data_IF_431778118989
#
_entry.id   IF_431778118989
#
_cell.length_a   1.000
_cell.length_b   1.000
_cell.length_c   1.000
_cell.angle_alpha   90.00
_cell.angle_beta   90.00
_cell.angle_gamma   90.00
#
_symmetry.space_group_name_H-M   'P 1'
#
loop_
_entity.id
_entity.type
_entity.pdbx_description
1 polymer ?
#
# COMPACT_ATOMS: atom_id res chain seq x y z
N UNK A 1 21.12 -14.85 5.61
CA UNK A 1 20.46 -14.67 4.82
C UNK A 1 18.56 -14.17 4.83
N UNK A 2 18.07 -13.33 4.06
CA UNK A 2 17.05 -12.46 4.54
C UNK A 2 16.09 -14.13 3.55
N UNK A 3 14.90 -14.26 4.63
CA UNK A 3 13.70 -14.84 4.09
C UNK A 3 12.69 -13.75 3.82
N UNK A 4 11.73 -14.39 3.26
CA UNK A 4 9.97 -13.79 2.86
C UNK A 4 9.04 -15.14 3.41
N UNK A 5 8.40 -14.56 3.94
CA UNK A 5 7.46 -14.64 4.70
C UNK A 5 6.34 -14.40 4.11
N UNK A 6 4.99 -14.87 3.62
CA UNK A 6 3.86 -15.07 3.74
C UNK A 6 2.95 -15.17 4.57
N UNK A 7 1.63 -13.99 4.73
CA UNK A 7 1.06 -13.58 5.79
C UNK A 7 0.16 -12.64 5.03
N UNK A 8 -1.07 -13.83 5.73
CA UNK A 8 -2.88 -12.70 5.57
C UNK A 8 -2.84 -11.34 6.12
N UNK A 9 -3.63 -10.56 5.86
CA UNK A 9 -3.58 -9.49 6.29
C UNK A 9 -5.52 -9.00 5.83
N UNK A 10 -6.19 -8.61 6.97
CA UNK A 10 -7.44 -8.22 7.02
C UNK A 10 -7.88 -6.84 5.82
N UNK A 11 -8.57 -7.02 5.00
CA UNK A 11 -9.22 -5.97 3.83
C UNK A 11 -8.55 -4.00 4.90
N UNK A 12 -9.09 -4.17 6.33
CA UNK A 12 -8.87 -3.11 6.64
C UNK A 12 -7.82 -2.47 6.81
N UNK A 13 -6.21 -3.20 7.16
CA UNK A 13 -5.12 -3.14 7.32
C UNK A 13 -4.47 -2.97 6.01
N UNK A 14 -5.06 -3.53 5.39
CA UNK A 14 -4.01 -3.45 3.99
C UNK A 14 -3.87 -2.22 3.22
N UNK A 15 -4.76 -1.89 2.72
CA UNK A 15 -4.76 -0.72 2.04
C UNK A 15 -4.00 0.70 3.24
N UNK A 16 -4.30 0.57 4.46
CA UNK A 16 -3.15 1.33 5.24
C UNK A 16 -1.46 1.08 5.00
N UNK A 17 -1.30 -0.36 4.50
CA UNK A 17 0.21 -0.83 4.20
C UNK A 17 0.51 -0.30 3.26
N UNK A 18 -0.54 -0.79 2.14
CA UNK A 18 0.23 -0.13 0.57
C UNK A 18 0.18 1.50 0.24
N UNK A 19 -0.60 2.25 1.39
CA UNK A 19 -0.26 3.79 1.44
C UNK A 19 0.53 4.07 2.33
N UNK A 20 1.39 3.45 3.03
CA UNK A 20 2.35 3.61 4.15
C UNK A 20 1.65 4.52 5.20
N UNK A 21 0.20 4.79 5.56
CA UNK A 21 -0.03 5.23 6.82
C UNK A 21 0.32 3.72 7.68
N UNK A 22 -0.16 2.97 7.93
CA UNK A 22 0.64 1.65 8.29
C UNK A 22 1.92 1.50 8.13
N UNK A 23 2.34 1.82 9.14
CA UNK A 23 4.13 0.68 9.23
C UNK A 23 4.45 -0.07 10.01
N UNK A 24 3.58 -0.41 10.61
CA UNK A 24 3.44 -1.62 11.90
C UNK A 24 3.01 -3.16 11.84
N UNK A 25 3.53 -4.13 12.17
CA UNK A 25 2.61 -5.04 11.73
C UNK A 25 2.97 -6.14 13.36
N UNK A 26 2.26 -6.54 13.65
CA UNK A 26 1.80 -7.12 15.40
C UNK A 26 1.96 -8.12 14.73
N UNK A 27 2.64 -9.36 15.06
CA UNK A 27 2.47 -10.86 14.88
C UNK A 27 2.76 -11.32 15.72
N UNK A 28 2.44 -12.56 16.15
CA UNK A 28 3.09 -13.93 16.47
C UNK A 28 3.94 -14.16 16.36
N UNK A 29 5.27 -13.91 16.82
CA UNK A 29 6.69 -14.29 16.47
C UNK A 29 6.72 -16.13 16.43
N UNK A 30 6.47 -17.14 15.12
CA UNK A 30 6.22 -17.95 14.80
C UNK A 30 6.88 -18.46 13.66
N UNK A 31 7.71 -17.67 12.98
CA UNK A 31 8.13 -17.13 12.09
C UNK A 31 9.60 -17.23 11.90
N UNK A 32 10.13 -16.51 13.17
CA UNK A 32 11.58 -16.26 13.49
C UNK A 32 11.66 -15.48 12.58
N UNK A 33 11.08 -14.34 12.11
CA UNK A 33 11.48 -13.05 11.73
C UNK A 33 12.57 -12.40 12.40
N UNK A 34 13.46 -11.76 11.34
CA UNK A 34 14.98 -11.23 11.02
C UNK A 34 14.83 -10.07 10.42
N UNK A 35 15.51 -9.39 10.81
CA UNK A 35 15.34 -7.35 10.30
C UNK A 35 16.16 -8.05 8.73
N UNK A 36 15.47 -7.26 7.98
CA UNK A 36 16.32 -7.24 6.39
C UNK A 36 15.06 -8.45 5.59
N UNK A 37 14.46 -8.90 6.08
CA UNK A 37 13.65 -10.55 5.81
C UNK A 37 12.17 -9.71 4.95
N UNK A 38 11.64 -10.11 3.92
CA UNK A 38 10.39 -9.72 3.54
C UNK A 38 9.02 -10.17 3.92
N UNK A 39 8.63 -9.18 4.06
CA UNK A 39 6.93 -10.15 3.90
C UNK A 39 6.21 -9.56 2.74
N UNK A 40 5.22 -10.58 2.23
CA UNK A 40 4.53 -10.56 1.41
C UNK A 40 2.40 -10.41 2.65
N UNK A 41 2.11 -9.59 2.22
CA UNK A 41 0.98 -9.38 2.40
C UNK A 41 -0.02 -9.69 1.40
N UNK A 42 -0.19 -10.60 1.77
CA UNK A 42 -1.95 -11.23 1.23
C UNK A 42 -3.04 -10.67 1.61
N UNK A 43 -3.88 -10.13 1.06
CA UNK A 43 -5.58 -9.56 1.30
C UNK A 43 -6.20 -10.73 1.46
N UNK A 44 -6.71 -11.05 2.48
CA UNK A 44 -7.90 -11.89 2.94
C UNK A 44 -9.26 -11.29 4.26
N UNK A 45 -10.16 -12.04 3.07
CA UNK A 45 -11.76 -11.31 4.02
C UNK A 45 -12.39 -12.35 3.80
N UNK A 46 -11.86 -13.43 4.04
CA UNK A 46 -12.47 -15.04 3.80
C UNK A 46 -11.98 -15.83 3.25
N UNK A 47 -11.47 -15.13 2.19
CA UNK A 47 -10.80 -15.63 0.73
C UNK A 47 -9.97 -14.69 0.66
N UNK A 48 -8.45 -15.45 -0.36
CA UNK A 48 -7.79 -14.43 -1.40
C UNK A 48 -8.16 -13.53 -1.85
N UNK A 49 -8.21 -12.20 -1.85
CA UNK A 49 -9.07 -11.07 -3.34
C UNK A 49 -8.02 -11.04 -4.15
N UNK A 50 -6.26 -11.66 -4.03
CA UNK A 50 -5.62 -11.43 -5.44
C UNK A 50 -4.92 -10.08 -5.66
N UNK A 51 -5.18 -9.28 -4.32
CA UNK A 51 -4.44 -7.97 -3.79
C UNK A 51 -2.92 -8.62 -3.17
N UNK A 52 -1.80 -7.99 -2.83
CA UNK A 52 -0.65 -8.21 -1.79
C UNK A 52 0.58 -7.20 -1.89
N UNK A 53 0.76 -7.13 -1.33
CA UNK A 53 1.95 -5.93 -1.54
C UNK A 53 3.25 -7.03 -0.59
N UNK A 54 4.18 -6.37 -0.63
CA UNK A 54 5.61 -6.78 -0.27
C UNK A 54 6.38 -4.94 0.52
N UNK A 55 6.91 -5.77 1.98
CA UNK A 55 7.69 -5.05 2.85
C UNK A 55 8.72 -5.44 3.12
N UNK A 56 9.55 -4.78 3.22
CA UNK A 56 11.30 -5.05 4.01
C UNK A 56 10.71 -5.13 5.80
N UNK A 57 11.45 -5.96 6.49
CA UNK A 57 11.35 -5.33 7.92
C UNK A 57 12.53 -5.31 8.40
N UNK A 58 12.44 -3.20 8.85
CA UNK A 58 13.51 -2.92 9.06
C UNK A 58 13.77 -2.55 10.65
N UNK A 59 13.31 -3.40 11.68
CA UNK A 59 12.99 -3.11 12.95
C UNK A 59 12.10 -4.40 13.85
N UNK A 60 12.58 -4.81 14.49
CA UNK A 60 11.70 -6.17 15.50
C UNK A 60 11.51 -5.34 16.98
N UNK A 61 10.39 -5.10 17.49
CA UNK A 61 10.12 -4.95 18.63
C UNK A 61 9.76 -5.99 19.46
N UNK A 62 10.78 -6.50 20.19
CA UNK A 62 9.96 -7.70 21.44
C UNK A 62 9.19 -7.29 22.63
N UNK A 63 7.38 -7.39 22.19
CA UNK A 63 6.47 -6.78 23.20
C UNK A 63 6.34 -7.54 23.95
N UNK A 64 6.85 -8.85 23.92
CA UNK A 64 6.56 -10.21 24.99
C UNK A 64 6.14 -9.61 25.73
N UNK A 65 6.79 -8.62 27.35
CA UNK A 65 6.37 -8.22 27.84
C UNK A 65 4.65 -7.78 27.99
N UNK A 66 4.36 -7.13 27.09
CA UNK A 66 2.80 -6.82 26.67
C UNK A 66 1.91 -8.07 26.32
N UNK A 67 2.19 -8.50 25.37
CA UNK A 67 1.85 -9.70 24.66
C UNK A 67 2.52 -10.86 24.38
N UNK A 68 2.79 -11.95 25.37
CA UNK A 68 3.87 -12.75 25.06
C UNK A 68 3.44 -13.65 23.71
N UNK A 69 4.76 -14.01 23.49
CA UNK A 69 4.69 -14.57 21.91
C UNK A 69 4.95 -13.48 20.53
N UNK A 70 4.68 -12.15 20.72
CA UNK A 70 4.40 -11.62 19.63
C UNK A 70 5.73 -10.55 19.84
N UNK A 71 5.24 -9.97 18.60
CA UNK A 71 6.47 -9.06 17.43
C UNK A 71 6.34 -7.67 17.40
N UNK A 72 6.47 -6.27 17.39
CA UNK A 72 5.77 -5.49 16.57
C UNK A 72 7.22 -5.13 15.70
N UNK A 73 6.90 -5.96 14.31
CA UNK A 73 7.53 -5.60 12.80
C UNK A 73 7.60 -3.75 12.23
N UNK A 74 8.75 -3.34 12.31
CA UNK A 74 8.51 -2.16 11.41
C UNK A 74 8.84 -2.54 10.36
N UNK A 75 8.19 -1.52 9.11
CA UNK A 75 8.17 -1.86 7.85
C UNK A 75 8.62 -0.54 7.11
N UNK A 76 9.37 -0.84 6.25
CA UNK A 76 9.79 -0.02 4.91
C UNK A 76 8.92 0.40 4.19
N UNK A 77 9.00 1.94 3.78
CA UNK A 77 8.38 3.09 3.58
C UNK A 77 8.09 2.52 1.75
N UNK A 78 7.23 2.41 0.95
CA UNK A 78 7.67 2.48 -0.52
C UNK A 78 6.57 3.72 -0.81
N UNK A 79 7.29 4.87 -1.69
CA UNK A 79 6.49 5.72 -1.55
C UNK A 79 5.55 5.80 -2.94
N UNK A 80 5.06 4.62 -3.49
CA UNK A 80 4.38 4.48 -4.77
C UNK A 80 2.89 5.43 -4.94
N UNK A 81 2.17 5.32 -4.04
CA UNK A 81 0.87 5.70 -3.56
C UNK A 81 1.02 7.44 -2.70
N UNK A 82 0.66 8.63 -3.30
CA UNK A 82 0.44 9.41 -3.10
C UNK A 82 -1.37 9.72 -2.65
N UNK A 83 -1.52 10.59 -1.39
CA UNK A 83 -2.37 10.91 -0.83
C UNK A 83 -2.98 12.09 -1.34
N UNK A 84 -4.18 12.23 -2.23
CA UNK A 84 -4.57 13.72 -3.33
C UNK A 84 -4.69 14.12 -2.66
N UNK A 85 -5.26 14.28 -1.14
CA UNK A 85 -5.70 15.32 -0.41
C UNK A 85 -4.07 16.35 -0.31
N UNK A 86 -3.23 15.18 -0.44
CA UNK A 86 -1.98 16.41 0.44
C UNK A 86 -0.96 16.45 -0.75
N UNK A 87 -0.88 15.79 -2.11
CA UNK A 87 -0.36 16.13 -3.25
C UNK A 87 -0.53 15.85 -4.74
N UNK A 88 -0.89 16.91 -5.03
CA UNK A 88 -1.21 16.87 -6.89
C UNK A 88 -0.40 16.59 -7.34
N UNK A 89 -0.49 15.73 -8.63
CA UNK A 89 -0.07 15.70 -9.96
C UNK A 89 0.27 16.74 -10.91
N UNK A 90 0.93 16.72 -11.86
CA UNK A 90 1.36 17.97 -12.35
C UNK A 90 0.80 17.90 -13.52
N UNK A 91 0.17 19.37 -14.04
CA UNK A 91 -1.17 19.78 -14.98
C UNK A 91 -0.60 18.59 -16.26
N UNK A 92 -1.21 18.27 -16.72
CA UNK A 92 -1.71 17.54 -18.11
C UNK A 92 -0.50 15.64 -17.68
N UNK A 93 -0.26 15.26 -16.56
CA UNK A 93 0.43 13.80 -16.25
C UNK A 93 -0.21 13.08 -15.58
N UNK A 94 -0.29 11.98 -16.70
CA UNK A 94 -0.97 10.75 -16.66
C UNK A 94 -0.67 10.11 -15.01
N UNK A 95 -1.36 9.62 -14.58
CA UNK A 95 -1.63 9.00 -13.20
C UNK A 95 -2.58 7.59 -13.55
N UNK A 96 -2.05 6.48 -12.43
CA UNK A 96 -3.02 5.65 -12.00
C UNK A 96 -3.85 6.14 -10.97
N UNK A 97 -5.31 6.14 -10.43
CA UNK A 97 -6.00 6.55 -9.47
C UNK A 97 -6.49 5.18 -8.35
N UNK A 98 -6.17 5.68 -7.09
CA UNK A 98 -7.38 4.47 -6.76
C UNK A 98 -8.33 5.65 -6.01
N UNK A 99 -9.73 5.57 -6.13
CA UNK A 99 -10.62 6.23 -5.33
C UNK A 99 -11.63 5.42 -4.21
N UNK A 100 -12.37 6.24 -3.55
CA UNK A 100 -13.14 5.69 -2.54
C UNK A 100 -13.48 4.12 -2.12
N UNK A 101 -13.96 4.14 -3.27
CA UNK A 101 -14.25 2.49 -3.27
C UNK A 101 -12.84 1.28 -4.19
N UNK A 102 -11.99 1.76 -4.16
CA UNK A 102 -10.87 0.47 -4.48
C UNK A 102 -10.60 0.69 -5.81
N UNK A 103 -11.26 1.15 -6.47
CA UNK A 103 -11.28 1.29 -8.15
C UNK A 103 -10.24 1.53 -8.18
N UNK A 104 -9.15 1.26 -9.96
CA UNK A 104 -8.21 1.46 -9.83
C UNK A 104 -8.26 2.02 -11.17
N UNK A 105 -7.91 3.05 -11.76
CA UNK A 105 -8.23 3.79 -13.33
C UNK A 105 -7.19 4.57 -13.85
N UNK A 106 -6.60 4.87 -14.81
CA UNK A 106 -5.81 5.62 -15.83
C UNK A 106 -6.04 6.69 -15.52
N UNK A 107 -6.26 7.89 -15.43
CA UNK A 107 -6.04 9.25 -15.48
C UNK A 107 -5.52 10.26 -16.20
N UNK A 108 -5.96 11.31 -16.40
CA UNK A 108 -4.52 12.44 -16.61
C UNK A 108 -5.36 13.94 -15.64
N UNK A 109 -4.74 14.27 -15.02
CA UNK A 109 -4.68 15.62 -14.09
C UNK A 109 -4.50 16.77 -14.83
N UNK A 110 -5.45 17.73 -14.49
CA UNK A 110 -5.06 19.05 -14.87
C UNK A 110 -5.20 20.04 -13.57
N UNK A 111 -4.32 21.22 -14.34
CA UNK A 111 -4.40 22.30 -13.25
C UNK A 111 -5.66 22.82 -12.46
N UNK A 112 -6.70 22.59 -13.03
CA UNK A 112 -7.93 22.80 -12.00
C UNK A 112 -8.22 22.16 -11.23
N UNK A 113 -7.66 20.74 -10.91
CA UNK A 113 -7.50 19.88 -9.76
C UNK A 113 -8.54 18.94 -10.48
N UNK A 114 -8.59 18.48 -11.15
CA UNK A 114 -9.88 16.98 -11.79
C UNK A 114 -8.74 16.43 -12.93
N UNK A 115 -9.25 14.82 -11.84
CA UNK A 115 -8.81 13.92 -12.60
C UNK A 115 -9.72 13.48 -13.86
N UNK A 116 -9.31 13.22 -15.28
CA UNK A 116 -10.30 12.65 -16.36
C UNK A 116 -10.14 11.29 -16.46
N UNK A 117 -10.55 10.18 -16.43
CA UNK A 117 -10.44 9.45 -16.71
C UNK A 117 -10.13 8.92 -18.33
N UNK A 118 -8.77 8.08 -18.55
CA UNK A 118 -8.48 8.11 -20.06
C UNK A 118 -9.19 7.04 -21.16
N UNK A 119 -9.89 6.02 -20.17
CA UNK A 119 -11.10 5.47 -21.00
C UNK A 119 -12.17 6.03 -21.59
N UNK A 120 -12.94 6.87 -20.27
CA UNK A 120 -14.28 7.28 -20.77
C UNK A 120 -14.49 8.74 -21.11
N UNK A 121 -13.49 9.38 -20.81
CA UNK A 121 -13.01 11.13 -20.73
C UNK A 121 -13.60 11.45 -19.47
N UNK A 122 -14.07 10.72 -18.88
CA UNK A 122 -15.00 11.42 -17.76
C UNK A 122 -14.22 11.98 -17.12
N UNK A 123 -14.81 13.16 -15.72
CA UNK A 123 -14.17 13.52 -14.56
C UNK A 123 -14.36 12.43 -13.47
N UNK A 124 -13.09 12.33 -12.59
CA UNK A 124 -13.11 11.33 -11.94
C UNK A 124 -13.34 11.99 -10.44
N UNK A 125 -14.58 11.60 -9.35
CA UNK A 125 -14.58 12.31 -8.38
C UNK A 125 -14.16 11.06 -6.87
N UNK A 126 -13.97 11.65 -6.22
CA UNK A 126 -14.03 10.87 -4.57
C UNK A 126 -12.03 10.15 -5.27
N UNK A 127 -11.38 10.74 -5.57
CA UNK A 127 -10.13 10.02 -5.80
C UNK A 127 -9.12 10.15 -4.85
N UNK A 128 -8.84 9.21 -4.14
CA UNK A 128 -7.79 9.11 -2.63
C UNK A 128 -6.53 9.30 -2.63
N UNK A 129 -6.15 8.07 -3.85
CA UNK A 129 -4.63 7.98 -3.78
C UNK A 129 -4.25 7.61 -5.05
N UNK A 130 -2.97 8.32 -5.32
CA UNK A 130 -2.73 8.59 -7.31
C UNK A 130 -1.05 7.80 -7.03
N UNK A 131 -1.10 7.31 -8.22
CA UNK A 131 0.93 7.50 -8.56
C UNK A 131 1.37 7.35 -9.89
N UNK A 132 2.44 7.65 -10.10
CA UNK A 132 2.75 7.92 -11.41
C UNK A 132 2.70 6.54 -12.37
N UNK A 133 2.03 6.63 -13.72
CA UNK A 133 1.85 5.86 -14.68
C UNK A 133 2.86 4.39 -14.48
N UNK A 134 2.87 3.41 -14.36
CA UNK A 134 4.11 2.44 -15.09
C UNK A 134 4.21 2.78 -16.76
N UNK A 135 3.49 3.12 -17.46
CA UNK A 135 3.19 3.13 -18.71
C UNK A 135 4.37 4.17 -18.84
N UNK A 136 4.77 5.37 -18.57
CA UNK A 136 5.57 6.68 -19.18
C UNK A 136 7.01 6.48 -18.15
N UNK A 137 7.03 5.09 -17.70
CA UNK A 137 8.00 4.85 -17.58
C UNK A 137 9.52 3.89 -17.69
N UNK A 138 9.94 4.67 -18.79
CA UNK A 138 10.66 4.24 -19.63
C UNK A 138 12.34 4.71 -19.16
#
# INVERSE_FOLDING_TARGET
MSKTHELKILPEHFWPVVTCHKKAELRKNDRDFKVGDTIILWEWNGDYTGERTERTIVHIADVGAYLPGYVLLSLNEIVNWKDARLFDPKDGQEVVIIDADRVKVTARYDDSGIYWCNHTGKSLRNVAFWTESPEFKE
#
